data_IF_765352150688
#
_entry.id   IF_765352150688
#
_cell.length_a   1.000
_cell.length_b   1.000
_cell.length_c   1.000
_cell.angle_alpha   90.00
_cell.angle_beta   90.00
_cell.angle_gamma   90.00
#
_symmetry.space_group_name_H-M   'P 1'
#
loop_
_entity.id
_entity.type
_entity.pdbx_description
1 polymer ?
#
# COMPACT_ATOMS: atom_id res chain seq x y z
N UNK A 1 13.41 15.03 12.04
CA UNK A 1 12.43 15.05 11.33
C UNK A 1 12.55 15.08 9.70
N UNK A 2 11.80 14.78 9.00
CA UNK A 2 11.91 15.21 7.04
C UNK A 2 9.90 15.70 6.78
N UNK A 3 9.42 16.43 6.37
CA UNK A 3 8.17 16.85 6.01
C UNK A 3 7.60 17.76 4.65
N UNK A 4 7.08 17.81 4.01
CA UNK A 4 6.73 18.23 2.99
C UNK A 4 6.50 19.60 3.43
N UNK A 5 6.37 20.59 2.64
CA UNK A 5 6.00 22.21 2.85
C UNK A 5 4.39 22.16 3.00
N UNK A 6 3.84 21.75 4.08
CA UNK A 6 2.37 21.66 4.63
C UNK A 6 2.50 22.52 5.51
N UNK A 7 2.13 23.47 5.72
CA UNK A 7 1.80 24.53 6.81
C UNK A 7 1.18 23.80 8.18
N UNK A 8 0.00 23.12 7.77
CA UNK A 8 -0.32 22.24 9.23
C UNK A 8 0.29 21.35 9.50
N UNK A 9 0.76 20.71 9.07
CA UNK A 9 1.99 19.47 9.18
C UNK A 9 3.28 20.10 10.10
N UNK A 10 3.79 21.45 9.26
CA UNK A 10 4.53 21.76 10.00
C UNK A 10 4.89 22.99 11.34
N UNK A 11 3.02 23.09 11.27
CA UNK A 11 2.84 23.57 12.33
C UNK A 11 2.89 22.90 13.63
N UNK A 12 2.35 21.56 13.53
CA UNK A 12 1.77 20.42 14.33
C UNK A 12 3.03 19.65 15.21
N UNK A 13 4.09 19.83 14.26
CA UNK A 13 5.58 19.22 14.37
C UNK A 13 5.89 20.63 15.64
N UNK A 14 5.91 21.63 15.24
CA UNK A 14 6.45 22.93 16.05
C UNK A 14 5.23 22.79 17.24
N UNK A 15 4.67 22.71 17.50
CA UNK A 15 3.56 22.46 18.38
C UNK A 15 4.33 21.17 19.41
N UNK A 16 3.99 20.27 18.96
CA UNK A 16 4.81 18.66 19.51
C UNK A 16 6.03 18.64 20.09
N UNK A 17 7.32 19.49 19.71
CA UNK A 17 8.79 19.28 19.07
C UNK A 17 8.95 19.38 21.08
N UNK A 18 8.50 20.23 21.29
CA UNK A 18 8.72 20.71 22.62
C UNK A 18 8.65 19.50 24.10
N UNK A 19 7.54 18.58 23.41
CA UNK A 19 7.20 17.49 24.20
C UNK A 19 7.87 16.12 23.57
N UNK A 20 8.55 16.37 22.49
CA UNK A 20 9.33 15.13 22.21
C UNK A 20 11.14 15.78 21.41
N UNK A 21 11.69 15.89 22.87
CA UNK A 21 13.25 15.98 22.63
C UNK A 21 13.85 15.47 21.96
N UNK A 22 13.96 13.94 21.28
CA UNK A 22 14.51 12.97 20.49
C UNK A 22 14.23 14.00 18.92
N UNK A 23 13.75 14.95 18.30
CA UNK A 23 13.33 15.67 17.15
C UNK A 23 14.50 16.66 17.36
N UNK A 24 15.78 16.30 17.23
CA UNK A 24 16.98 17.17 17.21
C UNK A 24 17.11 18.43 15.46
N UNK A 25 16.29 17.46 14.71
CA UNK A 25 16.67 18.15 13.32
C UNK A 25 15.16 18.17 12.36
N UNK A 26 14.84 18.86 12.10
CA UNK A 26 13.90 19.47 11.67
C UNK A 26 14.36 19.50 10.04
N UNK A 27 13.37 19.64 8.96
CA UNK A 27 14.10 19.63 7.24
C UNK A 27 12.43 19.47 6.96
N UNK A 28 12.53 20.88 5.56
CA UNK A 28 10.96 20.91 4.96
C UNK A 28 11.81 20.33 3.59
N UNK A 29 10.97 20.22 2.57
CA UNK A 29 10.97 19.60 1.59
C UNK A 29 10.30 20.20 0.90
N UNK A 30 10.35 21.33 0.05
CA UNK A 30 9.64 21.89 -1.35
C UNK A 30 9.69 23.58 -1.04
N UNK A 31 10.09 23.63 0.10
CA UNK A 31 9.63 25.30 0.69
C UNK A 31 10.58 25.71 1.75
N UNK A 32 10.20 26.76 2.70
CA UNK A 32 10.95 27.02 3.67
C UNK A 32 10.08 27.09 5.03
N UNK A 33 10.55 26.55 6.14
CA UNK A 33 9.91 27.42 7.11
C UNK A 33 10.69 27.51 8.20
N UNK A 34 10.21 28.53 9.17
CA UNK A 34 11.33 29.17 10.21
C UNK A 34 11.48 28.17 11.36
N UNK A 35 12.95 28.27 11.30
CA UNK A 35 13.36 27.05 12.71
C UNK A 35 13.44 25.97 11.84
N UNK A 36 13.55 25.09 10.76
CA UNK A 36 13.65 23.94 9.65
C UNK A 36 14.91 24.36 8.81
N UNK A 37 15.33 23.41 8.33
CA UNK A 37 16.21 23.63 7.23
C UNK A 37 15.73 23.19 5.92
N UNK A 38 16.29 23.55 4.41
CA UNK A 38 15.78 23.27 3.32
C UNK A 38 16.23 21.85 2.93
N UNK A 39 15.75 20.98 2.40
CA UNK A 39 15.85 19.61 2.05
C UNK A 39 17.25 19.64 1.08
N UNK A 40 17.07 20.37 0.05
CA UNK A 40 17.70 20.93 -1.15
C UNK A 40 19.49 21.38 -0.83
N UNK A 41 18.87 22.63 -0.01
CA UNK A 41 20.17 23.36 0.59
C UNK A 41 20.95 21.71 1.77
N UNK A 42 20.49 21.33 2.15
CA UNK A 42 21.48 20.16 3.40
C UNK A 42 21.34 19.30 2.29
N UNK A 43 21.08 18.75 1.02
CA UNK A 43 21.34 17.44 0.54
C UNK A 43 22.99 17.97 -0.64
N UNK A 44 22.79 19.26 -0.87
CA UNK A 44 23.97 19.78 -1.54
C UNK A 44 25.06 20.14 -0.76
N UNK A 45 25.30 19.99 0.79
CA UNK A 45 26.73 19.52 1.09
C UNK A 45 27.41 18.79 1.47
N UNK A 46 26.71 17.14 1.09
CA UNK A 46 27.21 16.26 1.04
C UNK A 46 27.64 15.42 -0.28
N UNK A 47 28.89 14.53 -0.20
CA UNK A 47 29.37 13.94 -1.52
C UNK A 47 28.88 12.87 -2.02
N UNK A 48 28.42 13.00 -3.43
CA UNK A 48 27.62 12.09 -4.09
C UNK A 48 28.56 10.46 -3.73
N UNK A 49 29.97 10.66 -3.21
CA UNK A 49 30.27 9.04 -2.75
C UNK A 49 29.71 9.08 -1.86
N UNK A 50 28.81 8.04 -1.54
CA UNK A 50 28.81 7.08 -0.13
C UNK A 50 29.41 5.83 -0.22
N UNK A 51 30.48 5.31 1.23
CA UNK A 51 30.43 3.84 1.09
C UNK A 51 29.48 3.36 2.34
N UNK A 52 28.57 2.30 1.72
CA UNK A 52 28.02 1.64 2.55
C UNK A 52 28.69 1.00 4.08
N UNK A 53 28.01 1.43 4.47
CA UNK A 53 28.48 0.53 6.10
C UNK A 53 28.09 -1.14 6.15
N UNK A 54 29.26 -1.17 6.65
CA UNK A 54 29.42 -3.01 6.77
C UNK A 54 30.19 -3.45 8.34
N UNK A 55 29.72 -4.73 8.29
CA UNK A 55 29.56 -5.43 9.73
C UNK A 55 28.29 -5.05 10.84
N UNK A 56 28.87 -4.31 11.83
CA UNK A 56 27.80 -4.02 12.83
C UNK A 56 27.23 -2.82 12.50
N UNK A 57 27.50 -1.68 11.78
CA UNK A 57 27.13 -1.02 11.62
C UNK A 57 26.55 -1.06 10.30
N UNK A 58 26.48 -1.95 9.57
CA UNK A 58 25.58 -2.19 8.43
C UNK A 58 24.10 -2.67 8.79
N UNK A 59 23.39 -2.19 7.94
CA UNK A 59 21.58 -2.71 8.28
C UNK A 59 21.61 -4.41 8.10
N UNK A 60 20.55 -4.81 8.87
CA UNK A 60 20.41 -6.46 9.00
C UNK A 60 19.05 -6.57 8.45
N UNK A 61 18.62 -7.88 7.88
CA UNK A 61 17.36 -8.38 7.87
C UNK A 61 16.39 -7.60 8.71
N UNK A 62 16.75 -7.96 10.27
CA UNK A 62 15.43 -7.96 10.61
C UNK A 62 15.48 -6.57 11.46
N UNK A 63 16.67 -5.47 11.23
CA UNK A 63 16.41 -3.93 11.89
C UNK A 63 15.34 -3.62 11.38
N UNK A 64 14.53 -2.86 12.27
CA UNK A 64 13.25 -2.36 12.14
C UNK A 64 13.36 -1.12 11.17
N UNK A 65 12.44 -1.09 10.05
CA UNK A 65 12.76 -0.70 8.76
C UNK A 65 11.75 0.59 8.50
N UNK A 66 10.67 0.38 9.10
CA UNK A 66 9.38 1.34 9.32
C UNK A 66 8.23 1.20 10.71
N UNK A 67 7.61 2.02 10.98
CA UNK A 67 6.52 2.06 11.86
C UNK A 67 5.67 2.69 11.27
N UNK A 68 4.33 1.85 11.40
CA UNK A 68 2.71 2.60 10.58
C UNK A 68 2.20 2.55 11.96
N UNK A 69 1.20 3.62 11.90
CA UNK A 69 0.45 3.90 13.01
C UNK A 69 -1.47 3.87 12.35
N UNK A 70 -1.61 2.58 13.33
CA UNK A 70 -3.28 2.36 12.74
C UNK A 70 -4.29 3.00 13.91
N UNK A 71 -5.56 3.35 13.48
CA UNK A 71 -6.60 3.62 14.44
C UNK A 71 -6.92 2.55 15.01
N UNK A 72 -6.39 2.40 16.46
CA UNK A 72 -6.73 1.31 16.93
C UNK A 72 -8.21 1.47 17.45
N UNK A 73 -8.86 0.41 17.58
CA UNK A 73 -10.72 -0.18 18.13
C UNK A 73 -10.39 0.53 18.85
N UNK A 74 -9.41 0.82 20.35
CA UNK A 74 -9.75 1.29 21.62
C UNK A 74 -8.91 2.46 22.08
N UNK A 75 -9.14 3.32 21.25
CA UNK A 75 -8.66 5.09 21.66
C UNK A 75 -7.02 5.38 20.78
N UNK A 76 -5.97 5.03 21.66
CA UNK A 76 -4.63 5.82 21.17
C UNK A 76 -3.83 5.00 19.69
N UNK A 77 -3.64 5.56 18.89
CA UNK A 77 -2.99 4.86 17.73
C UNK A 77 -2.10 3.77 18.13
N UNK A 78 -2.06 2.40 17.53
CA UNK A 78 -1.05 1.36 17.74
C UNK A 78 -0.38 1.47 16.36
N UNK A 79 0.95 1.03 16.83
CA UNK A 79 2.29 0.98 16.18
C UNK A 79 2.43 0.02 15.47
N UNK A 80 2.40 -0.55 14.30
CA UNK A 80 2.83 -1.33 13.53
C UNK A 80 4.15 -1.34 13.54
N UNK A 81 5.40 -2.32 13.51
CA UNK A 81 6.88 -2.39 12.74
C UNK A 81 7.02 -3.07 12.00
N UNK A 82 7.98 -2.89 10.81
CA UNK A 82 8.01 -3.89 10.02
C UNK A 82 9.78 -4.10 9.71
N UNK A 83 9.98 -5.04 9.66
CA UNK A 83 12.04 -5.11 9.21
C UNK A 83 12.06 -4.77 7.50
N UNK A 84 13.42 -4.99 7.45
CA UNK A 84 13.91 -5.02 6.52
C UNK A 84 13.30 -6.34 5.25
N UNK A 85 12.89 -7.14 5.82
CA UNK A 85 12.14 -7.98 4.80
C UNK A 85 10.70 -8.40 4.20
N UNK A 86 10.15 -7.03 5.32
CA UNK A 86 8.41 -6.16 4.47
C UNK A 86 8.37 -6.00 3.34
N UNK A 87 9.65 -5.72 2.42
CA UNK A 87 9.82 -5.78 0.86
C UNK A 87 9.34 -6.93 0.32
N UNK A 88 9.96 -7.72 0.35
CA UNK A 88 10.12 -9.24 0.09
C UNK A 88 8.90 -9.85 -0.03
N UNK A 89 7.99 -9.94 0.41
CA UNK A 89 7.00 -10.23 0.87
C UNK A 89 6.00 -9.38 0.06
N UNK A 90 5.76 -8.39 -0.22
CA UNK A 90 5.14 -7.67 -1.21
C UNK A 90 5.48 -7.97 -2.82
N UNK A 91 6.57 -8.85 -3.11
CA UNK A 91 6.72 -9.51 -4.44
C UNK A 91 5.04 -10.33 -4.84
N UNK A 92 4.77 -10.88 -3.89
CA UNK A 92 3.60 -11.61 -3.88
C UNK A 92 2.11 -10.67 -4.53
N UNK A 93 2.53 -9.52 -3.52
CA UNK A 93 1.15 -8.55 -4.17
C UNK A 93 1.17 -7.78 -5.20
N UNK A 94 2.75 -7.61 -5.66
CA UNK A 94 2.78 -6.74 -6.98
C UNK A 94 3.03 -7.29 -8.47
N UNK A 95 3.61 -8.79 -8.41
CA UNK A 95 3.63 -9.57 -9.21
C UNK A 95 2.60 -10.62 -9.37
N UNK A 96 1.81 -11.11 -8.84
CA UNK A 96 0.58 -12.13 -8.60
C UNK A 96 -0.82 -11.35 -8.63
N UNK A 97 -0.57 -10.46 -7.71
CA UNK A 97 -2.03 -9.98 -7.68
C UNK A 97 -2.44 -8.72 -8.60
N UNK A 98 -1.06 -8.10 -8.69
CA UNK A 98 -1.34 -6.58 -9.32
C UNK A 98 -0.90 -7.02 -10.70
N UNK A 99 0.17 -8.11 -10.68
CA UNK A 99 0.62 -8.40 -12.20
C UNK A 99 1.25 -7.69 -12.69
N UNK A 100 2.06 -6.55 -11.99
CA UNK A 100 3.35 -5.64 -12.55
C UNK A 100 4.10 -6.62 -13.26
N UNK A 101 4.88 -5.96 -14.63
CA UNK A 101 6.04 -6.63 -15.36
C UNK A 101 7.39 -5.05 -15.12
N UNK A 102 8.39 -6.07 -15.11
CA UNK A 102 9.08 -5.28 -15.15
C UNK A 102 9.43 -4.31 -16.51
N UNK A 103 9.80 -3.60 -16.63
CA UNK A 103 9.52 -2.46 -17.53
C UNK A 103 8.08 -1.21 -17.99
N UNK A 104 7.36 -2.15 -17.22
CA UNK A 104 6.29 -1.57 -17.54
C UNK A 104 5.52 -0.71 -16.64
N UNK A 105 4.60 0.41 -17.11
CA UNK A 105 3.56 1.41 -16.01
C UNK A 105 2.99 0.59 -15.22
N UNK A 106 2.91 0.59 -14.08
CA UNK A 106 1.69 0.60 -12.88
C UNK A 106 1.36 1.73 -11.94
N UNK A 107 0.38 2.10 -11.94
CA UNK A 107 -0.37 3.05 -11.26
C UNK A 107 -0.72 2.22 -9.67
N UNK A 108 -0.79 2.91 -8.77
CA UNK A 108 -1.91 2.65 -7.60
C UNK A 108 -2.03 3.92 -7.28
N UNK A 109 -3.28 4.05 -6.95
CA UNK A 109 -3.75 5.18 -6.46
C UNK A 109 -4.32 4.90 -4.76
N UNK A 110 -2.93 5.36 -3.81
CA UNK A 110 -3.09 5.63 -2.28
C UNK A 110 -2.09 6.91 -2.00
N UNK A 111 -2.60 7.55 -1.21
CA UNK A 111 -2.05 8.97 -0.53
C UNK A 111 -0.93 8.41 0.44
N UNK A 112 0.58 9.00 0.58
CA UNK A 112 1.76 8.80 1.00
C UNK A 112 1.74 8.85 2.33
N UNK A 113 0.56 8.82 3.36
CA UNK A 113 0.18 8.36 4.50
C UNK A 113 -0.18 7.32 4.76
N UNK A 114 -0.61 6.25 3.72
CA UNK A 114 -1.39 5.35 3.57
C UNK A 114 0.07 4.31 3.62
N UNK A 115 -0.12 3.02 4.43
CA UNK A 115 0.36 1.89 4.79
C UNK A 115 0.67 1.20 2.50
N UNK A 116 -0.51 1.28 1.99
CA UNK A 116 -0.71 1.22 0.89
C UNK A 116 0.27 2.23 0.11
N UNK A 117 0.43 3.13 0.07
CA UNK A 117 1.54 4.03 -0.72
C UNK A 117 2.84 2.83 -1.22
N UNK A 118 3.49 2.03 0.29
CA UNK A 118 4.65 1.70 0.16
C UNK A 118 3.92 0.19 -0.51
N UNK A 119 3.43 -0.17 0.26
CA UNK A 119 3.19 -1.79 -0.43
C UNK A 119 2.38 -1.91 -1.79
N UNK A 120 1.66 -0.63 -2.60
CA UNK A 120 1.05 -1.08 -3.53
C UNK A 120 1.77 -0.35 -4.99
N UNK A 121 2.92 0.65 -4.64
CA UNK A 121 3.16 1.49 -5.41
C UNK A 121 4.77 1.03 -5.56
N UNK A 122 5.45 1.04 -4.23
CA UNK A 122 7.00 1.01 -4.04
C UNK A 122 7.76 -0.30 -3.85
N UNK A 123 7.35 -1.29 -2.65
CA UNK A 123 8.28 -2.17 -2.25
C UNK A 123 8.64 -3.20 -3.49
N UNK A 124 7.25 -3.86 -3.63
CA UNK A 124 7.34 -5.02 -4.74
C UNK A 124 7.51 -4.93 -6.04
N UNK A 125 6.84 -3.30 -6.30
CA UNK A 125 6.96 -3.36 -8.46
C UNK A 125 7.96 -2.80 -8.02
N UNK A 126 8.79 -2.26 -7.27
CA UNK A 126 10.92 -2.09 -7.92
C UNK A 126 11.44 -3.41 -8.11
N UNK A 127 11.11 -4.69 -6.71
CA UNK A 127 12.10 -5.49 -6.62
C UNK A 127 11.31 -6.22 -8.46
N UNK A 128 10.42 -6.10 -8.65
CA UNK A 128 9.54 -6.28 -9.92
C UNK A 128 10.00 -5.93 -11.29
N UNK A 129 11.03 -4.83 -11.48
CA UNK A 129 11.25 -3.93 -12.01
C UNK A 129 10.46 -3.15 -12.81
N UNK A 130 9.29 -2.85 -11.98
CA UNK A 130 7.93 -2.27 -12.80
C UNK A 130 8.49 -0.53 -12.77
N UNK A 131 7.85 0.44 -13.45
CA UNK A 131 7.80 1.66 -13.77
C UNK A 131 6.88 1.93 -12.93
N UNK A 132 6.86 3.19 -11.42
CA UNK A 132 5.99 3.42 -11.26
C UNK A 132 5.51 5.06 -12.27
N UNK A 133 4.18 4.88 -12.12
CA UNK A 133 3.30 6.09 -12.90
C UNK A 133 3.18 7.11 -11.11
N UNK A 134 3.73 7.91 -10.92
CA UNK A 134 3.24 9.05 -9.77
C UNK A 134 2.29 9.95 -10.40
N UNK A 135 1.43 10.35 -9.83
CA UNK A 135 0.66 11.30 -10.48
C UNK A 135 0.31 11.80 -8.72
N UNK A 136 0.27 13.60 -8.74
CA UNK A 136 0.24 14.34 -7.85
C UNK A 136 -1.56 15.07 -8.15
N UNK A 137 -2.25 14.69 -6.83
CA UNK A 137 -3.65 14.75 -7.47
C UNK A 137 -3.99 15.69 -6.17
N UNK A 138 -4.22 17.02 -6.36
CA UNK A 138 -4.58 18.04 -5.61
C UNK A 138 -6.54 17.33 -4.76
N UNK A 139 -7.21 17.07 -5.97
CA UNK A 139 -8.31 16.83 -5.72
C UNK A 139 -8.98 15.52 -7.46
N UNK A 140 -9.43 14.34 -6.65
CA UNK A 140 -9.75 13.39 -7.72
C UNK A 140 -11.00 13.92 -8.49
N UNK A 141 -10.66 13.84 -10.00
CA UNK A 141 -11.22 13.95 -11.15
C UNK A 141 -11.32 12.57 -11.90
N UNK A 142 -12.81 12.11 -11.81
CA UNK A 142 -12.54 10.56 -12.56
C UNK A 142 -11.96 10.54 -14.22
N UNK A 143 -12.52 11.52 -14.84
CA UNK A 143 -12.00 12.26 -15.94
C UNK A 143 -10.57 12.35 -16.17
N UNK A 144 -10.10 13.02 -15.43
CA UNK A 144 -8.59 12.96 -15.56
C UNK A 144 -7.63 11.68 -15.68
N UNK A 145 -8.25 10.64 -14.26
CA UNK A 145 -7.53 9.96 -13.90
C UNK A 145 -7.56 8.33 -15.55
N UNK A 146 -9.04 8.31 -15.99
CA UNK A 146 -8.90 7.83 -17.03
C UNK A 146 -8.27 8.60 -18.61
N UNK A 147 -8.04 9.67 -18.70
CA UNK A 147 -7.40 10.22 -19.70
C UNK A 147 -5.68 9.98 -19.20
N UNK A 148 -5.53 9.98 -17.99
CA UNK A 148 -3.84 9.30 -17.84
C UNK A 148 -3.78 8.10 -18.28
N UNK A 149 -4.61 7.16 -17.59
CA UNK A 149 -4.32 5.58 -18.14
C UNK A 149 -4.16 5.60 -19.55
N UNK A 150 -5.37 6.07 -20.51
CA UNK A 150 -5.20 6.20 -21.78
C UNK A 150 -3.72 6.78 -22.68
N UNK A 151 -3.39 8.31 -21.97
CA UNK A 151 -2.17 8.97 -23.00
C UNK A 151 -0.91 8.21 -22.63
N UNK A 152 -0.73 7.84 -21.21
CA UNK A 152 0.26 7.28 -20.70
C UNK A 152 0.17 5.44 -21.04
N UNK A 153 -0.16 4.97 -21.56
CA UNK A 153 -1.05 3.55 -21.98
C UNK A 153 -0.43 2.67 -20.38
N UNK A 154 -1.18 2.90 -19.36
CA UNK A 154 -0.61 2.38 -18.07
C UNK A 154 -0.71 0.47 -17.97
N UNK A 155 -0.25 -0.43 -17.54
CA UNK A 155 -0.17 -1.66 -18.04
C UNK A 155 -0.53 -2.42 -16.74
N UNK A 156 -0.68 -1.64 -15.72
CA UNK A 156 -1.51 -2.44 -14.78
C UNK A 156 -1.85 -0.91 -13.82
N UNK A 157 -3.10 -1.34 -12.67
CA UNK A 157 -3.88 0.31 -12.14
C UNK A 157 -4.64 -0.68 -11.13
N UNK A 158 -4.06 -0.12 -9.80
CA UNK A 158 -4.64 -0.16 -8.62
C UNK A 158 -5.14 0.79 -8.12
N UNK A 159 -6.32 0.66 -7.49
CA UNK A 159 -7.18 1.75 -6.63
C UNK A 159 -8.30 1.49 -6.09
N UNK A 160 -9.02 1.81 -4.91
CA UNK A 160 -10.25 1.65 -4.07
C UNK A 160 -11.29 1.62 -5.15
N UNK A 161 -12.02 0.68 -4.30
CA UNK A 161 -13.38 0.28 -4.82
C UNK A 161 -14.56 1.81 -5.06
N UNK A 162 -14.42 2.63 -4.40
CA UNK A 162 -14.98 4.13 -4.46
C UNK A 162 -14.51 4.82 -5.91
N UNK A 163 -13.16 5.02 -6.11
CA UNK A 163 -12.51 5.64 -7.34
C UNK A 163 -13.48 4.76 -8.26
N UNK A 164 -13.43 3.23 -8.69
CA UNK A 164 -13.92 2.62 -9.93
C UNK A 164 -15.26 3.35 -9.71
N UNK A 165 -16.10 3.42 -8.77
CA UNK A 165 -17.84 3.76 -8.60
C UNK A 165 -17.81 5.12 -9.17
N UNK A 166 -16.49 6.17 -9.23
CA UNK A 166 -16.93 7.54 -9.90
C UNK A 166 -16.37 7.33 -11.13
N UNK A 167 -15.29 6.50 -11.63
CA UNK A 167 -15.08 6.52 -12.73
C UNK A 167 -16.49 5.83 -13.62
N UNK A 168 -17.35 4.95 -12.92
CA UNK A 168 -18.17 4.57 -13.83
C UNK A 168 -19.62 5.46 -14.14
N UNK A 169 -19.39 6.73 -13.41
CA UNK A 169 -20.36 7.84 -13.42
C UNK A 169 -19.69 8.60 -15.24
N UNK A 170 -18.88 8.27 -15.26
CA UNK A 170 -18.45 8.58 -16.86
C UNK A 170 -18.78 8.19 -17.55
N UNK A 171 -18.17 8.38 -18.87
CA UNK A 171 -17.98 7.49 -20.57
C UNK A 171 -17.19 6.81 -20.51
N UNK A 172 -16.69 6.20 -19.56
CA UNK A 172 -15.53 4.71 -19.63
C UNK A 172 -15.72 4.05 -21.05
N UNK A 173 -16.13 4.10 -21.64
CA UNK A 173 -16.35 3.43 -23.12
C UNK A 173 -15.47 4.17 -24.28
N UNK A 174 -15.38 5.52 -23.41
CA UNK A 174 -14.95 6.49 -25.21
C UNK A 174 -13.10 6.59 -25.08
N UNK A 175 -12.34 5.86 -23.46
CA UNK A 175 -11.24 5.48 -23.41
C UNK A 175 -10.50 4.36 -24.12
N UNK A 176 -9.30 4.51 -24.09
CA UNK A 176 -8.69 3.42 -25.02
C UNK A 176 -7.58 2.63 -23.68
N UNK A 177 -8.76 1.85 -22.84
CA UNK A 177 -8.18 1.33 -21.94
C UNK A 177 -7.42 -0.24 -22.28
N UNK A 178 -6.88 -0.70 -23.73
CA UNK A 178 -6.57 -1.96 -24.21
C UNK A 178 -5.29 -1.91 -23.58
N UNK A 179 -4.61 -1.33 -22.74
CA UNK A 179 -3.01 -1.00 -22.43
C UNK A 179 -2.80 -1.77 -21.42
N UNK A 180 -3.92 -1.44 -20.84
CA UNK A 180 -4.56 -2.05 -19.14
C UNK A 180 -4.65 -3.44 -19.23
N UNK A 181 -3.64 -4.38 -18.40
CA UNK A 181 -3.75 -5.87 -18.64
C UNK A 181 -4.35 -5.96 -16.96
N UNK A 182 -4.28 -5.42 -16.19
CA UNK A 182 -5.06 -6.19 -14.62
C UNK A 182 -5.45 -5.05 -13.89
N UNK A 183 -6.65 -4.66 -13.80
CA UNK A 183 -7.33 -3.78 -12.57
C UNK A 183 -7.40 -4.62 -11.26
N UNK A 184 -7.19 -3.84 -10.18
CA UNK A 184 -7.16 -4.51 -9.02
C UNK A 184 -7.47 -3.56 -8.19
N UNK A 185 -8.12 -3.95 -6.45
CA UNK A 185 -9.04 -3.01 -5.88
C UNK A 185 -8.73 -3.98 -4.42
N UNK A 186 -8.16 -2.73 -3.24
CA UNK A 186 -8.27 -3.06 -2.22
C UNK A 186 -8.42 -1.99 -1.25
N UNK A 187 -9.10 -2.13 0.12
CA UNK A 187 -9.06 -1.16 1.26
C UNK A 187 -10.69 -1.16 1.80
N UNK A 188 -11.80 -1.40 0.77
CA UNK A 188 -13.27 -1.65 0.66
C UNK A 188 -13.95 -2.61 0.06
N UNK A 189 -14.89 -3.43 0.37
CA UNK A 189 -15.42 -4.18 -0.59
C UNK A 189 -15.73 -4.03 -1.70
N UNK A 190 -15.25 -4.47 -2.87
CA UNK A 190 -15.81 -4.60 -4.11
C UNK A 190 -17.40 -4.63 -4.38
N UNK A 191 -18.52 -4.22 -4.61
CA UNK A 191 -19.43 -4.28 -5.17
C UNK A 191 -19.55 -5.32 -6.18
N UNK A 192 -20.77 -6.23 -5.95
CA UNK A 192 -20.61 -7.27 -7.28
C UNK A 192 -21.22 -6.17 -8.60
N UNK A 193 -22.16 -5.11 -8.32
CA UNK A 193 -22.84 -4.38 -9.34
C UNK A 193 -21.31 -3.19 -10.45
N UNK A 194 -20.60 -3.18 -9.40
CA UNK A 194 -19.21 -2.32 -9.63
C UNK A 194 -18.46 -3.14 -10.81
N UNK A 195 -17.98 -4.35 -10.37
CA UNK A 195 -17.36 -5.46 -10.92
C UNK A 195 -17.93 -5.60 -12.42
N UNK A 196 -19.00 -5.64 -12.26
CA UNK A 196 -19.89 -6.46 -13.09
C UNK A 196 -20.22 -5.46 -14.40
N UNK A 197 -20.35 -4.28 -13.93
CA UNK A 197 -20.54 -2.72 -15.05
C UNK A 197 -19.06 -2.85 -15.42
N UNK A 198 -17.70 -2.51 -14.35
CA UNK A 198 -16.66 -2.10 -15.15
C UNK A 198 -15.95 -3.52 -16.21
N UNK A 199 -16.31 -4.85 -16.20
CA UNK A 199 -16.13 -5.69 -16.82
C UNK A 199 -17.23 -5.53 -18.18
N UNK A 200 -17.97 -5.56 -18.26
CA UNK A 200 -19.14 -4.83 -19.53
C UNK A 200 -18.42 -3.86 -20.21
N UNK A 201 -17.89 -2.92 -19.31
CA UNK A 201 -17.28 -1.19 -20.68
C UNK A 201 -15.54 -1.85 -20.60
N UNK A 202 -15.18 -2.26 -20.05
CA UNK A 202 -13.70 -2.56 -20.44
C UNK A 202 -13.38 -4.12 -20.98
N UNK A 203 -14.35 -5.28 -20.99
CA UNK A 203 -13.70 -6.50 -21.32
C UNK A 203 -13.02 -6.93 -20.10
N UNK A 204 -12.62 -6.60 -19.01
CA UNK A 204 -11.57 -6.96 -17.99
C UNK A 204 -11.89 -6.63 -16.49
N UNK A 205 -11.42 -7.94 -15.73
CA UNK A 205 -11.96 -8.36 -14.40
C UNK A 205 -11.28 -7.09 -13.51
N UNK A 206 -12.39 -6.58 -12.07
CA UNK A 206 -11.56 -5.88 -11.34
C UNK A 206 -10.57 -7.41 -10.22
N UNK A 207 -9.42 -7.43 -9.85
CA UNK A 207 -9.11 -8.40 -8.72
C UNK A 207 -9.26 -7.52 -7.51
N UNK A 208 -10.16 -7.85 -6.43
CA UNK A 208 -9.92 -8.01 -5.38
C UNK A 208 -8.83 -8.09 -4.03
N UNK A 209 -8.14 -7.70 -3.03
CA UNK A 209 -7.24 -8.47 -2.75
C UNK A 209 -7.81 -7.34 -1.08
N UNK A 210 -7.27 -8.31 -0.23
CA UNK A 210 -7.93 -7.71 1.29
C UNK A 210 -6.42 -7.75 1.98
N UNK A 211 -5.75 -6.95 2.94
CA UNK A 211 -4.65 -6.99 3.33
C UNK A 211 -4.87 -6.09 4.34
N UNK A 212 -4.15 -5.88 5.78
CA UNK A 212 -3.91 -4.79 6.69
C UNK A 212 -1.85 -4.18 7.17
N UNK A 213 -2.43 -3.39 8.23
CA UNK A 213 -1.47 -2.84 7.77
C UNK A 213 -0.24 -3.64 8.38
N UNK A 214 -0.74 -4.86 9.37
CA UNK A 214 0.40 -5.98 10.13
C UNK A 214 0.58 -6.96 8.99
N UNK A 215 0.03 -7.06 7.73
CA UNK A 215 0.86 -7.98 6.85
C UNK A 215 0.55 -7.45 5.52
N UNK A 216 0.78 -8.47 4.31
CA UNK A 216 0.74 -7.88 3.09
C UNK A 216 -0.83 -8.06 2.66
N UNK A 217 -0.66 -8.54 1.23
CA UNK A 217 -2.40 -9.27 0.66
C UNK A 217 -2.40 -10.21 1.52
N UNK A 218 -3.44 -10.39 2.47
CA UNK A 218 -3.88 -11.69 2.76
C UNK A 218 -4.86 -12.90 2.28
N UNK A 219 -5.76 -11.93 1.57
CA UNK A 219 -6.74 -12.89 0.55
C UNK A 219 -6.54 -11.74 -1.21
N UNK A 220 -6.72 -12.40 -2.02
CA UNK A 220 -6.65 -11.62 -3.43
C UNK A 220 -7.04 -12.72 -4.26
N UNK A 221 -7.99 -12.34 -5.30
CA UNK A 221 -8.41 -13.10 -6.29
C UNK A 221 -6.96 -12.80 -7.70
N UNK A 222 -6.09 -14.05 -7.37
CA UNK A 222 -4.73 -14.07 -7.73
C UNK A 222 -5.09 -14.62 -9.73
N UNK A 223 -4.00 -14.74 -10.20
CA UNK A 223 -4.08 -15.07 -11.56
C UNK A 223 -4.56 -16.39 -12.46
N UNK A 224 -4.38 -17.34 -10.94
CA UNK A 224 -5.03 -18.75 -11.37
C UNK A 224 -6.58 -19.15 -10.44
N UNK A 225 -7.17 -17.87 -9.97
CA UNK A 225 -8.61 -17.84 -9.74
C UNK A 225 -9.70 -17.27 -10.55
N UNK A 226 -10.11 -17.67 -11.09
CA UNK A 226 -11.59 -16.97 -11.50
C UNK A 226 -11.99 -16.34 -10.73
N UNK A 227 -12.18 -14.82 -10.43
CA UNK A 227 -12.61 -14.14 -9.69
C UNK A 227 -14.26 -14.23 -9.86
N UNK A 228 -14.46 -13.95 -8.28
CA UNK A 228 -16.30 -14.07 -8.27
C UNK A 228 -16.89 -13.12 -7.80
N UNK A 229 -17.88 -12.23 -8.21
CA UNK A 229 -18.43 -10.99 -7.91
C UNK A 229 -18.84 -11.40 -6.20
N UNK A 230 -18.25 -10.13 -5.57
CA UNK A 230 -18.68 -9.77 -3.85
C UNK A 230 -17.69 -11.20 -3.50
N UNK A 231 -16.59 -11.85 -3.77
CA UNK A 231 -15.24 -12.27 -3.12
C UNK A 231 -14.08 -11.88 -3.25
N UNK A 232 -13.70 -11.39 -2.12
CA UNK A 232 -12.17 -11.05 -2.35
C UNK A 232 -10.99 -12.43 -2.53
N UNK A 233 -11.76 -13.42 -3.07
CA UNK A 233 -10.48 -14.64 -3.70
C UNK A 233 -10.08 -15.40 -2.70
N UNK A 234 -8.99 -15.97 -2.59
CA UNK A 234 -8.54 -17.47 -1.89
C UNK A 234 -7.15 -16.55 -0.59
N UNK A 235 -6.78 -17.52 0.17
CA UNK A 235 -5.75 -17.20 1.19
C UNK A 235 -4.27 -16.96 0.28
N UNK A 236 -3.43 -15.84 0.44
CA UNK A 236 -2.17 -16.01 -0.27
C UNK A 236 -1.20 -17.05 0.36
N UNK A 237 -0.03 -17.60 -0.84
CA UNK A 237 0.60 -17.94 -0.57
C UNK A 237 1.66 -17.90 0.69
N UNK A 238 2.03 -16.68 0.84
CA UNK A 238 2.62 -16.72 2.14
C UNK A 238 2.27 -16.81 3.18
N UNK A 239 0.87 -17.01 3.58
CA UNK A 239 0.11 -17.53 5.05
C UNK A 239 -0.97 -18.69 5.54
N UNK A 240 -0.63 -19.03 6.21
CA UNK A 240 -1.75 -19.95 6.82
C UNK A 240 -2.63 -19.72 7.28
N UNK A 241 -3.78 -19.38 6.39
CA UNK A 241 -4.97 -18.56 6.56
C UNK A 241 -6.19 -19.43 7.11
N UNK A 242 -7.09 -19.39 7.72
CA UNK A 242 -8.27 -20.63 8.44
C UNK A 242 -9.22 -19.56 8.54
N UNK A 243 -10.35 -20.08 8.45
CA UNK A 243 -11.69 -19.31 9.22
C UNK A 243 -11.66 -20.26 10.49
N UNK A 244 -12.08 -19.48 11.52
CA UNK A 244 -12.50 -19.95 13.32
C UNK A 244 -13.34 -19.72 13.98
N UNK A 245 -14.17 -20.49 14.14
CA UNK A 245 -15.18 -20.07 15.30
C UNK A 245 -14.38 -19.85 16.54
N UNK A 246 -15.34 -19.23 17.16
CA UNK A 246 -15.73 -18.69 18.23
C UNK A 246 -14.48 -19.25 19.90
N UNK A 247 -15.16 -20.55 19.36
CA UNK A 247 -14.75 -21.59 20.65
C UNK A 247 -13.63 -22.19 19.93
N UNK A 248 -12.70 -21.50 18.92
CA UNK A 248 -11.39 -22.21 18.58
C UNK A 248 -11.79 -23.51 17.07
N UNK A 249 -12.58 -24.17 17.08
CA UNK A 249 -12.84 -24.33 16.10
C UNK A 249 -12.61 -24.20 14.49
N UNK A 250 -12.18 -24.98 13.91
CA UNK A 250 -11.76 -24.46 12.51
C UNK A 250 -13.11 -24.83 11.63
N UNK A 251 -13.29 -23.49 10.80
CA UNK A 251 -14.69 -23.46 10.20
C UNK A 251 -15.11 -24.47 8.90
N UNK A 252 -15.81 -24.88 8.76
CA UNK A 252 -15.80 -25.50 7.11
C UNK A 252 -16.71 -24.77 6.05
N UNK A 253 -16.77 -25.70 4.78
CA UNK A 253 -17.18 -24.76 3.86
C UNK A 253 -18.12 -24.39 3.74
N UNK A 254 -18.44 -23.15 3.28
CA UNK A 254 -20.13 -22.58 3.50
C UNK A 254 -20.09 -22.03 5.23
N UNK A 255 -19.67 -21.74 6.81
CA UNK A 255 -19.64 -21.53 7.52
C UNK A 255 -18.59 -20.26 7.47
N UNK A 256 -19.42 -19.43 8.12
CA UNK A 256 -18.89 -18.19 8.98
C UNK A 256 -17.67 -18.28 9.92
N UNK A 257 -16.46 -17.78 10.22
CA UNK A 257 -15.88 -17.72 11.06
C UNK A 257 -14.48 -16.33 11.23
N UNK A 258 -13.62 -16.06 12.31
CA UNK A 258 -12.91 -15.47 11.92
C UNK A 258 -11.25 -16.08 11.13
N UNK A 259 -11.11 -14.61 10.64
CA UNK A 259 -10.02 -15.25 9.70
C UNK A 259 -8.41 -14.80 10.30
N UNK A 260 -7.97 -16.27 10.29
CA UNK A 260 -7.10 -16.06 11.41
C UNK A 260 -6.00 -16.55 10.75
N UNK A 261 -4.86 -16.11 11.22
CA UNK A 261 -3.63 -16.72 10.64
C UNK A 261 -2.81 -17.39 11.34
N UNK A 262 -2.37 -18.61 11.19
CA UNK A 262 -1.48 -19.71 11.77
C UNK A 262 0.27 -19.88 11.39
N UNK A 263 1.00 -19.78 12.20
CA UNK A 263 2.08 -19.54 12.04
C UNK A 263 2.92 -18.45 11.42
N UNK A 264 2.56 -17.46 12.18
CA UNK A 264 3.20 -16.11 11.64
C UNK A 264 4.65 -16.00 11.84
N UNK A 265 5.52 -16.75 12.64
CA UNK A 265 7.14 -17.37 12.37
C UNK A 265 7.45 -17.72 11.00
N UNK A 266 7.05 -18.12 10.21
CA UNK A 266 7.22 -18.81 8.92
C UNK A 266 6.83 -17.86 7.64
N UNK A 267 6.10 -16.43 7.88
CA UNK A 267 5.63 -15.79 6.96
C UNK A 267 6.89 -14.44 6.85
N UNK A 268 7.45 -14.53 5.28
CA UNK A 268 8.52 -13.09 5.52
C UNK A 268 8.22 -11.84 5.95
N UNK A 269 7.07 -11.95 7.05
CA UNK A 269 7.03 -10.42 7.25
C UNK A 269 6.89 -10.92 8.68
N UNK A 270 7.59 -10.19 9.69
CA UNK A 270 7.13 -10.15 11.05
C UNK A 270 6.56 -8.80 11.82
N UNK A 271 5.81 -8.88 11.38
CA UNK A 271 4.46 -7.48 12.08
C UNK A 271 5.14 -7.58 13.50
N UNK A 272 5.65 -6.90 14.59
CA UNK A 272 5.67 -6.79 15.79
C UNK A 272 4.59 -5.74 15.96
N UNK A 273 3.31 -6.37 17.02
CA UNK A 273 2.35 -5.14 16.96
C UNK A 273 2.93 -5.14 18.94
N UNK A 274 2.98 -3.42 18.76
CA UNK A 274 3.24 -2.34 19.84
C UNK A 274 1.47 -2.35 20.41
N UNK A 275 1.26 -2.41 21.47
CA UNK A 275 0.19 -2.35 22.21
C UNK A 275 0.24 -1.91 23.60
N UNK A 276 -0.12 -0.83 24.16
CA UNK A 276 0.46 -0.74 25.56
C UNK A 276 -0.53 -2.05 26.63
N UNK A 277 -1.21 -2.54 26.14
CA UNK A 277 -1.72 -3.63 26.64
C UNK A 277 -1.27 -5.31 26.46
N UNK A 278 0.19 -5.41 26.02
CA UNK A 278 0.67 -6.53 26.13
C UNK A 278 1.85 -6.25 27.49
N UNK A 279 0.66 -6.89 28.52
CA UNK A 279 1.16 -7.17 29.24
C UNK A 279 0.88 -8.80 30.12
#
# INVERSE_FOLDING_TARGET
MVCLDDKYVLEQVDEAQPSVPSIQHKIVVGGSHEGWRNFHEEVEKFSTEFARPTGDAGTKAHDLMLVYFTSGTTGDPKMVEHDYTHPLGHIVTAKYWQQVQENKLHMSVSDSGWAKFGWGKIYGQWICGAVIFAYDMDKFVPTHLLQKMQDYKLTTFCAPPTMYRFMLQEDVASYDLSSIQNFSTAGEPLNPEVYNRWQELTGKEIREGFGQTEGSVLLANFPWITPKPGSTGKPSPLYDIVLQHDDGTLAKDGEQGALVMQNLKKAYHTCLLYTSDAA
#
